data_IF_314127338968
#
_entry.id   IF_314127338968
#
_cell.length_a   1.000
_cell.length_b   1.000
_cell.length_c   1.000
_cell.angle_alpha   90.00
_cell.angle_beta   90.00
_cell.angle_gamma   90.00
#
_symmetry.space_group_name_H-M   'P 1'
#
loop_
_entity.id
_entity.type
_entity.pdbx_description
1 polymer ?
#
# COMPACT_ATOMS: atom_id res chain seq x y z
N UNK A 1 -0.08 25.14 -25.57
CA UNK A 1 1.56 24.68 -24.95
C UNK A 1 1.89 22.95 -25.55
N UNK A 2 3.18 22.83 -26.04
CA UNK A 2 3.53 21.59 -26.18
C UNK A 2 3.82 20.54 -24.96
N UNK A 3 3.80 19.38 -25.34
CA UNK A 3 3.91 18.65 -24.18
C UNK A 3 5.37 18.87 -23.76
N UNK A 4 6.48 18.48 -24.65
CA UNK A 4 7.75 18.75 -24.15
C UNK A 4 8.03 20.07 -23.16
N UNK A 5 7.35 20.92 -23.59
CA UNK A 5 7.76 22.19 -22.56
C UNK A 5 6.85 21.95 -21.24
N UNK A 6 5.49 21.62 -21.14
CA UNK A 6 4.89 20.92 -19.98
C UNK A 6 5.86 20.23 -18.80
N UNK A 7 6.33 19.10 -19.85
CA UNK A 7 7.09 18.16 -18.91
C UNK A 7 8.53 18.31 -18.21
N UNK A 8 9.05 19.18 -19.51
CA UNK A 8 10.33 20.50 -18.80
C UNK A 8 10.27 21.20 -17.70
N UNK A 9 8.87 22.30 -17.50
CA UNK A 9 8.60 22.80 -16.56
C UNK A 9 7.95 22.12 -15.26
N UNK A 10 7.51 21.00 -15.48
CA UNK A 10 7.40 19.99 -14.40
C UNK A 10 6.17 20.77 -13.12
N UNK A 11 4.83 21.38 -13.32
CA UNK A 11 4.42 22.10 -12.26
C UNK A 11 4.08 21.21 -11.37
N UNK A 12 4.30 21.62 -9.54
CA UNK A 12 3.97 20.47 -8.50
C UNK A 12 2.46 20.63 -8.60
N UNK A 13 1.34 21.05 -9.21
CA UNK A 13 0.00 20.71 -9.19
C UNK A 13 -0.58 19.81 -10.05
N UNK A 14 0.72 19.76 -11.30
CA UNK A 14 0.37 18.41 -12.60
C UNK A 14 0.63 16.89 -12.19
N UNK A 15 1.17 17.14 -10.86
CA UNK A 15 1.30 15.68 -10.28
C UNK A 15 0.16 15.23 -9.97
N UNK A 16 -1.09 15.74 -9.80
CA UNK A 16 -1.90 16.03 -8.92
C UNK A 16 -3.68 15.40 -10.41
N UNK A 17 -4.12 14.53 -9.53
CA UNK A 17 -5.30 14.15 -10.99
C UNK A 17 -5.92 15.81 -11.23
N UNK A 18 -6.40 15.70 -12.93
CA UNK A 18 -6.79 16.53 -13.68
C UNK A 18 -7.82 15.69 -14.65
N UNK A 19 -8.33 16.65 -15.47
CA UNK A 19 -9.37 16.26 -16.53
C UNK A 19 -8.63 17.42 -17.62
N UNK A 20 -8.24 17.16 -18.52
CA UNK A 20 -7.72 17.78 -19.72
C UNK A 20 -7.91 17.84 -21.14
N UNK A 21 -7.80 18.68 -21.96
CA UNK A 21 -7.93 18.07 -23.46
C UNK A 21 -6.62 18.99 -23.92
N UNK A 22 -6.26 17.86 -24.73
CA UNK A 22 -4.91 17.62 -25.66
C UNK A 22 -5.35 17.06 -26.93
N UNK A 23 -4.36 17.43 -27.63
CA UNK A 23 -4.70 17.35 -29.03
C UNK A 23 -2.98 17.01 -30.26
N UNK A 24 -3.17 15.82 -30.74
CA UNK A 24 -1.68 15.81 -31.53
C UNK A 24 -1.62 16.53 -32.50
N UNK A 25 -0.47 16.90 -32.89
CA UNK A 25 -0.35 17.59 -33.98
C UNK A 25 1.36 17.06 -34.62
N UNK A 26 0.78 17.06 -35.97
CA UNK A 26 1.32 16.25 -37.33
C UNK A 26 1.59 17.52 -38.24
N UNK A 27 3.25 17.39 -38.14
CA UNK A 27 3.81 18.39 -39.14
C UNK A 27 2.73 19.74 -38.85
N UNK A 28 3.06 20.34 -37.95
CA UNK A 28 2.42 21.48 -36.96
C UNK A 28 0.78 22.04 -37.59
N UNK A 29 -0.07 20.91 -38.08
CA UNK A 29 -1.57 20.52 -38.60
C UNK A 29 -1.92 19.98 -37.04
N UNK A 30 -3.13 20.80 -36.35
CA UNK A 30 -3.45 19.87 -35.66
C UNK A 30 -4.32 19.12 -35.87
N UNK A 31 -4.48 17.71 -35.47
CA UNK A 31 -5.23 16.64 -35.57
C UNK A 31 -6.93 17.00 -35.54
N UNK A 32 -7.72 16.64 -36.49
CA UNK A 32 -8.98 17.18 -36.44
C UNK A 32 -9.36 16.96 -34.89
N UNK A 33 -9.57 15.99 -34.59
CA UNK A 33 -10.06 15.45 -32.80
C UNK A 33 -9.16 15.86 -31.52
N UNK A 34 -9.34 16.19 -30.49
CA UNK A 34 -8.44 16.11 -29.40
C UNK A 34 -9.24 15.17 -28.29
N UNK A 35 -8.00 14.79 -27.44
CA UNK A 35 -8.38 13.32 -27.10
C UNK A 35 -8.56 14.84 -25.60
N UNK A 36 -10.13 14.18 -24.52
CA UNK A 36 -10.25 14.66 -23.47
C UNK A 36 -10.58 13.71 -22.48
N UNK A 37 -10.45 13.72 -21.38
CA UNK A 37 -9.90 12.53 -20.78
C UNK A 37 -9.44 12.53 -19.25
N UNK A 38 -9.37 11.86 -18.35
CA UNK A 38 -8.50 12.13 -17.28
C UNK A 38 -7.37 11.79 -16.40
N UNK A 39 -6.43 12.07 -15.61
CA UNK A 39 -5.06 12.01 -14.97
C UNK A 39 -5.15 11.50 -13.98
N UNK A 40 -4.34 10.81 -13.10
CA UNK A 40 -4.12 10.54 -11.97
C UNK A 40 -5.28 9.61 -11.37
N UNK A 41 -6.13 8.95 -12.55
CA UNK A 41 -7.32 7.97 -11.71
C UNK A 41 -7.07 7.09 -10.60
N UNK A 42 -5.13 6.24 -10.71
CA UNK A 42 -5.01 5.52 -9.61
C UNK A 42 -4.71 6.09 -8.32
N UNK A 43 -5.58 6.71 -7.27
CA UNK A 43 -4.84 7.20 -6.03
C UNK A 43 -4.31 6.58 -5.07
N UNK A 44 -4.32 5.22 -5.41
CA UNK A 44 -3.98 4.14 -4.47
C UNK A 44 -3.16 3.13 -5.26
N UNK A 45 -2.81 3.09 -6.51
CA UNK A 45 -1.74 2.43 -6.94
C UNK A 45 0.03 2.75 -6.48
N UNK A 46 0.32 3.94 -5.33
CA UNK A 46 1.30 4.49 -4.50
C UNK A 46 1.11 3.98 -3.30
N UNK A 47 0.30 2.84 -3.32
CA UNK A 47 0.53 2.27 -1.55
C UNK A 47 1.80 1.80 -2.31
N UNK A 48 2.48 1.31 -1.57
CA UNK A 48 4.19 1.04 -1.73
C UNK A 48 4.31 -0.36 -1.86
N UNK A 49 3.13 -1.61 -1.90
CA UNK A 49 3.09 -2.99 -1.86
C UNK A 49 2.35 -3.72 -3.29
N UNK A 50 2.05 -2.46 -4.04
CA UNK A 50 1.23 -2.94 -5.70
C UNK A 50 2.19 -2.29 -7.00
N UNK A 51 3.53 -2.04 -6.77
CA UNK A 51 4.41 -1.61 -8.11
C UNK A 51 5.13 -3.12 -7.99
N UNK A 52 4.84 -3.17 -9.23
CA UNK A 52 5.40 -4.50 -9.45
C UNK A 52 7.10 -4.14 -10.27
N UNK A 53 7.56 -2.71 -10.19
CA UNK A 53 8.68 -2.44 -10.27
C UNK A 53 9.06 -0.66 -10.09
N UNK A 54 10.25 -0.78 -9.69
CA UNK A 54 10.59 0.11 -9.13
C UNK A 54 10.21 1.53 -10.14
N UNK A 55 9.40 2.32 -9.42
CA UNK A 55 9.17 4.04 -9.86
C UNK A 55 9.03 4.91 -9.11
N UNK A 56 9.96 5.56 -9.86
CA UNK A 56 10.00 7.20 -9.32
C UNK A 56 9.21 7.99 -10.60
N UNK A 57 8.22 7.62 -11.16
CA UNK A 57 7.58 7.28 -12.46
C UNK A 57 6.86 8.86 -12.07
N UNK A 58 6.39 9.47 -12.93
CA UNK A 58 5.58 10.74 -13.02
C UNK A 58 4.24 10.16 -12.85
N UNK A 59 3.60 10.85 -11.98
CA UNK A 59 2.16 10.52 -11.65
C UNK A 59 1.04 12.11 -12.14
N UNK A 60 -0.22 11.79 -11.80
CA UNK A 60 -1.26 12.43 -12.90
C UNK A 60 -1.09 13.23 -13.82
N UNK A 61 -1.34 14.49 -14.27
CA UNK A 61 -1.74 15.03 -15.32
C UNK A 61 0.05 14.52 -16.29
N UNK A 62 1.05 14.83 -15.67
CA UNK A 62 2.63 14.66 -16.29
C UNK A 62 2.51 13.47 -16.43
N UNK A 63 2.46 12.56 -15.76
CA UNK A 63 2.86 11.09 -16.78
C UNK A 63 1.58 10.66 -17.55
N UNK A 64 0.95 11.24 -17.31
CA UNK A 64 -0.26 11.06 -18.62
C UNK A 64 0.12 11.72 -19.81
N UNK A 65 0.79 12.96 -20.16
CA UNK A 65 1.83 13.82 -21.39
C UNK A 65 2.54 12.57 -21.47
N UNK A 66 3.42 12.14 -20.52
CA UNK A 66 4.45 11.82 -20.69
C UNK A 66 4.03 10.64 -21.63
N UNK A 67 2.99 9.69 -21.23
CA UNK A 67 2.39 8.58 -22.37
C UNK A 67 2.00 8.94 -23.95
N UNK A 68 1.63 10.54 -24.05
CA UNK A 68 0.92 10.52 -24.86
C UNK A 68 2.18 11.42 -25.90
N UNK A 69 3.13 11.30 -25.38
CA UNK A 69 4.47 12.31 -26.01
C UNK A 69 5.41 10.95 -26.57
N UNK A 70 5.36 9.97 -25.77
CA UNK A 70 6.06 8.51 -26.72
C UNK A 70 5.49 7.91 -27.79
N UNK A 71 4.00 7.85 -27.42
CA UNK A 71 2.79 7.37 -27.96
C UNK A 71 2.96 7.93 -29.46
N UNK A 72 2.90 9.58 -29.49
CA UNK A 72 2.70 9.97 -30.77
C UNK A 72 3.91 10.20 -31.73
N UNK A 73 4.84 9.81 -31.14
CA UNK A 73 6.59 9.89 -32.11
C UNK A 73 5.69 9.81 -33.48
N UNK A 74 6.19 10.06 -34.64
CA UNK A 74 7.00 11.35 -34.36
C UNK A 74 6.32 12.28 -34.71
N UNK A 75 5.53 12.41 -34.05
CA UNK A 75 4.29 13.74 -34.22
C UNK A 75 4.56 14.47 -32.46
N UNK A 76 4.05 15.54 -32.54
CA UNK A 76 4.17 16.27 -31.23
C UNK A 76 2.66 16.06 -30.54
N UNK A 77 2.44 16.50 -29.38
CA UNK A 77 0.87 16.83 -28.85
C UNK A 77 1.11 18.24 -27.99
N UNK A 78 0.33 18.98 -27.99
CA UNK A 78 -0.05 19.81 -27.62
C UNK A 78 -1.36 20.24 -26.19
N UNK A 79 -1.28 20.46 -25.36
CA UNK A 79 -2.33 20.67 -24.33
C UNK A 79 -2.56 22.22 -24.12
N UNK A 80 -4.12 22.44 -23.99
CA UNK A 80 -4.78 23.32 -24.13
C UNK A 80 -5.23 23.87 -22.96
N UNK A 81 -5.89 22.78 -22.15
CA UNK A 81 -6.75 23.41 -20.67
C UNK A 81 -6.42 21.87 -19.39
N UNK A 82 -6.38 22.59 -18.14
CA UNK A 82 -6.14 21.21 -17.36
C UNK A 82 -7.21 21.76 -16.08
N UNK A 83 -8.05 20.87 -15.85
CA UNK A 83 -8.90 21.44 -14.51
C UNK A 83 -8.35 19.93 -13.51
N UNK A 84 -7.98 20.80 -12.31
CA UNK A 84 -7.34 20.41 -11.27
C UNK A 84 -8.35 19.59 -10.60
N UNK A 85 -8.51 18.38 -10.22
CA UNK A 85 -9.78 17.54 -9.63
C UNK A 85 -8.90 17.07 -7.76
N UNK A 86 -9.94 17.25 -6.99
CA UNK A 86 -9.10 16.70 -5.71
C UNK A 86 -9.22 14.86 -5.59
N UNK A 87 -7.64 15.01 -5.26
CA UNK A 87 -7.14 13.28 -4.88
C UNK A 87 -8.04 13.09 -3.84
N UNK A 88 -9.71 12.16 -4.22
CA UNK A 88 -10.73 11.53 -3.49
C UNK A 88 -11.27 10.38 -4.11
N UNK A 89 -11.37 9.57 -2.97
CA UNK A 89 -12.03 8.17 -3.29
C UNK A 89 -13.82 8.35 -3.15
N UNK A 90 -14.63 8.18 -4.04
CA UNK A 90 -16.09 8.40 -4.26
C UNK A 90 -16.97 7.20 -4.77
N UNK A 91 -17.76 7.07 -4.20
CA UNK A 91 -18.98 6.84 -4.53
C UNK A 91 -20.42 7.01 -5.02
N UNK A 92 -20.70 7.04 -6.08
CA UNK A 92 -21.98 7.71 -6.49
C UNK A 92 -23.33 6.86 -6.20
N UNK A 93 -24.12 7.41 -5.41
CA UNK A 93 -25.34 7.41 -4.73
C UNK A 93 -26.10 6.59 -5.41
N UNK A 94 -26.38 6.67 -6.62
CA UNK A 94 -27.24 6.06 -7.46
C UNK A 94 -26.81 4.78 -8.15
N UNK A 95 -25.61 4.52 -8.11
CA UNK A 95 -25.40 3.25 -9.02
C UNK A 95 -24.79 2.18 -7.82
N UNK A 96 -23.40 2.76 -6.75
CA UNK A 96 -22.47 2.00 -6.21
C UNK A 96 -23.22 2.37 -4.71
N UNK A 97 -23.08 1.01 -3.93
CA UNK A 97 -23.69 0.95 -2.75
C UNK A 97 -22.21 1.50 -1.67
N UNK A 98 -22.65 1.95 -0.66
CA UNK A 98 -21.75 1.92 0.71
C UNK A 98 -21.93 1.36 1.84
N UNK A 99 -20.88 0.82 2.24
CA UNK A 99 -20.66 0.57 3.51
C UNK A 99 -20.17 0.98 4.35
N UNK A 100 -20.40 0.76 5.78
CA UNK A 100 -19.21 1.36 6.93
C UNK A 100 -18.21 0.21 7.65
N UNK A 101 -16.74 0.84 7.32
CA UNK A 101 -16.00 -0.65 8.14
C UNK A 101 -15.77 -0.40 9.43
N UNK A 102 -14.74 -1.09 9.95
CA UNK A 102 -14.35 -1.54 11.02
C UNK A 102 -14.25 -0.27 12.29
N UNK A 103 -13.57 0.39 11.30
CA UNK A 103 -13.64 1.74 11.98
C UNK A 103 -14.48 3.07 12.08
N UNK A 104 -15.52 2.67 11.50
CA UNK A 104 -16.95 3.29 10.97
C UNK A 104 -16.85 4.48 9.54
N UNK A 105 -15.51 4.41 9.12
CA UNK A 105 -15.38 4.83 7.42
C UNK A 105 -16.54 4.56 6.74
N UNK A 106 -17.05 4.82 6.10
CA UNK A 106 -17.92 4.72 4.56
C UNK A 106 -16.43 4.55 3.61
N UNK A 107 -16.99 3.13 2.96
CA UNK A 107 -16.27 2.86 1.81
C UNK A 107 -17.06 2.62 0.52
N UNK A 108 -16.81 2.61 -0.81
CA UNK A 108 -17.52 2.04 -1.89
C UNK A 108 -17.06 0.37 -2.30
N UNK A 109 -18.41 -0.29 -1.75
CA UNK A 109 -18.58 -1.72 -2.02
C UNK A 109 -18.38 -2.23 -3.19
N UNK A 110 -18.92 -1.68 -4.32
CA UNK A 110 -18.57 -2.10 -5.52
C UNK A 110 -17.64 -2.20 -6.24
N UNK A 111 -17.21 -0.22 -5.97
CA UNK A 111 -15.81 -0.16 -6.78
C UNK A 111 -14.97 0.90 -5.74
N UNK A 112 -14.47 0.08 -4.87
CA UNK A 112 -13.67 0.54 -3.89
C UNK A 112 -12.08 1.59 -4.63
N UNK A 113 -11.94 1.28 -5.59
CA UNK A 113 -11.17 2.12 -6.18
C UNK A 113 -11.15 3.52 -7.07
N UNK A 114 -12.52 3.55 -6.68
CA UNK A 114 -13.44 4.43 -7.58
C UNK A 114 -12.97 5.93 -7.39
N UNK A 115 -12.25 6.84 -7.76
CA UNK A 115 -11.81 7.84 -7.96
C UNK A 115 -13.14 9.37 -8.19
N UNK A 116 -12.47 10.49 -7.62
CA UNK A 116 -13.36 11.79 -7.90
C UNK A 116 -13.37 12.03 -9.60
N UNK A 117 -11.90 12.25 -9.75
CA UNK A 117 -11.29 12.24 -11.53
C UNK A 117 -12.38 11.57 -12.66
N UNK A 118 -12.56 10.16 -11.94
CA UNK A 118 -12.79 9.39 -13.01
C UNK A 118 -14.71 9.63 -13.01
N UNK A 119 -15.01 9.81 -11.76
CA UNK A 119 -16.55 10.67 -11.99
C UNK A 119 -16.99 11.83 -12.66
N UNK A 120 -16.25 12.60 -12.59
CA UNK A 120 -15.74 14.12 -13.33
C UNK A 120 -15.80 14.00 -14.97
N UNK A 121 -14.59 12.94 -14.98
CA UNK A 121 -14.88 12.54 -16.79
C UNK A 121 -15.83 12.08 -16.93
N UNK A 122 -16.63 11.29 -16.33
CA UNK A 122 -17.57 11.15 -17.71
C UNK A 122 -18.60 12.41 -17.55
N UNK A 123 -18.96 12.83 -16.23
CA UNK A 123 -19.80 14.62 -16.54
C UNK A 123 -19.86 15.08 -17.59
N UNK A 124 -18.15 15.27 -17.75
CA UNK A 124 -17.42 16.20 -19.19
C UNK A 124 -17.75 15.64 -19.92
N UNK A 125 -17.57 14.14 -20.46
CA UNK A 125 -17.88 13.62 -21.40
C UNK A 125 -19.28 13.80 -21.70
N UNK A 126 -19.93 13.32 -21.05
CA UNK A 126 -21.47 14.01 -21.09
C UNK A 126 -22.19 15.05 -21.22
N UNK A 127 -21.28 16.16 -20.95
CA UNK A 127 -21.62 17.35 -20.98
C UNK A 127 -21.00 17.66 -22.83
N UNK A 128 -19.97 17.12 -23.37
CA UNK A 128 -19.18 17.15 -24.68
C UNK A 128 -20.24 16.47 -25.19
N UNK A 129 -21.20 15.29 -24.86
CA UNK A 129 -22.18 14.49 -26.40
C UNK A 129 -23.36 15.52 -26.27
N UNK A 130 -23.53 15.96 -24.71
CA UNK A 130 -24.50 16.77 -24.97
C UNK A 130 -24.67 18.02 -25.94
N UNK A 131 -23.01 18.18 -26.20
CA UNK A 131 -23.15 19.49 -27.35
C UNK A 131 -22.94 19.01 -28.54
N UNK A 132 -22.71 18.08 -28.64
CA UNK A 132 -22.32 16.82 -29.96
C UNK A 132 -21.17 17.06 -30.33
N UNK A 133 -20.18 17.18 -30.23
CA UNK A 133 -19.14 17.06 -29.71
C UNK A 133 -18.09 16.12 -30.02
N UNK A 134 -18.96 15.12 -30.02
CA UNK A 134 -18.09 13.40 -29.78
C UNK A 134 -17.44 13.43 -31.58
N UNK A 135 -16.61 12.82 -31.98
CA UNK A 135 -15.82 12.49 -33.16
C UNK A 135 -16.43 11.85 -34.03
N UNK A 136 -16.70 10.53 -33.05
CA UNK A 136 -17.66 9.20 -33.22
C UNK A 136 -18.58 8.85 -32.42
N UNK A 137 -20.28 9.36 -32.61
CA UNK A 137 -21.17 8.75 -32.01
C UNK A 137 -21.55 7.85 -31.35
N UNK A 138 -21.41 7.15 -32.42
CA UNK A 138 -21.39 5.42 -31.95
C UNK A 138 -20.11 4.39 -31.13
N UNK A 139 -19.01 5.45 -30.87
CA UNK A 139 -17.80 5.27 -30.05
C UNK A 139 -17.92 5.75 -28.74
N UNK A 140 -17.65 4.95 -27.57
CA UNK A 140 -18.03 5.76 -26.73
C UNK A 140 -15.96 6.36 -26.45
N UNK A 141 -15.44 6.92 -27.24
CA UNK A 141 -13.73 6.94 -27.41
C UNK A 141 -13.65 8.15 -26.98
N UNK A 142 -12.26 8.57 -25.89
CA UNK A 142 -11.96 10.08 -25.61
C UNK A 142 -11.94 10.86 -26.73
N UNK A 143 -12.42 10.85 -27.63
CA UNK A 143 -11.93 11.77 -28.98
C UNK A 143 -13.37 12.65 -29.40
N UNK A 144 -13.28 13.85 -29.45
CA UNK A 144 -13.91 14.98 -30.01
C UNK A 144 -13.59 15.99 -30.27
N UNK A 145 -14.21 16.65 -31.48
CA UNK A 145 -13.74 17.80 -32.53
C UNK A 145 -14.58 18.98 -31.63
N UNK A 146 -14.03 20.10 -31.72
CA UNK A 146 -14.29 21.34 -31.75
C UNK A 146 -14.41 22.06 -33.04
N UNK A 147 -15.66 23.12 -32.89
CA UNK A 147 -16.09 23.86 -34.59
C UNK A 147 -15.25 24.96 -34.35
N UNK A 148 -14.49 25.66 -33.02
CA UNK A 148 -13.56 26.76 -32.50
C UNK A 148 -12.47 26.83 -32.01
N UNK A 149 -11.82 26.12 -32.38
CA UNK A 149 -10.46 25.90 -31.86
C UNK A 149 -9.88 25.55 -30.65
N UNK A 150 -10.78 24.30 -30.28
CA UNK A 150 -10.91 23.76 -28.97
C UNK A 150 -11.61 24.64 -27.72
N UNK A 151 -12.04 25.70 -28.23
CA UNK A 151 -12.73 26.50 -27.53
C UNK A 151 -14.39 26.31 -26.69
N UNK A 152 -14.84 25.36 -27.48
CA UNK A 152 -16.19 24.62 -27.58
C UNK A 152 -15.55 23.63 -26.23
N UNK A 153 -14.55 23.34 -26.33
CA UNK A 153 -14.15 21.74 -25.54
C UNK A 153 -13.68 22.87 -23.88
N UNK A 154 -13.27 23.78 -24.05
CA UNK A 154 -12.44 24.40 -22.98
C UNK A 154 -13.40 25.16 -22.08
N UNK A 155 -14.94 25.63 -22.72
CA UNK A 155 -15.87 25.74 -22.31
C UNK A 155 -17.20 24.92 -21.44
N UNK A 156 -16.94 23.65 -22.63
CA UNK A 156 -17.71 22.22 -21.32
C UNK A 156 -16.81 22.17 -20.22
N UNK A 157 -15.54 22.04 -20.39
CA UNK A 157 -14.72 21.64 -19.29
C UNK A 157 -15.00 23.04 -17.82
N UNK A 158 -14.90 24.14 -18.51
CA UNK A 158 -15.56 25.14 -17.66
C UNK A 158 -16.65 24.68 -16.46
N UNK A 159 -17.81 24.06 -16.98
CA UNK A 159 -19.20 23.61 -16.70
C UNK A 159 -18.75 22.19 -15.50
N UNK A 160 -17.29 22.11 -15.40
CA UNK A 160 -17.25 20.69 -14.57
C UNK A 160 -16.37 21.43 -13.22
N UNK A 161 -17.21 20.75 -12.17
CA UNK A 161 -16.80 21.03 -10.70
C UNK A 161 -14.97 20.45 -10.56
N UNK A 162 -14.60 21.22 -10.09
CA UNK A 162 -13.18 21.01 -9.50
C UNK A 162 -12.87 22.13 -9.01
N UNK A 163 -11.35 22.09 -8.62
CA UNK A 163 -10.04 23.00 -7.99
C UNK A 163 -10.10 24.52 -8.61
N UNK A 164 -9.07 24.17 -9.54
CA UNK A 164 -8.55 25.02 -10.20
C UNK A 164 -7.75 24.57 -11.63
N UNK A 165 -8.74 25.90 -12.43
CA UNK A 165 -9.15 25.73 -14.29
C UNK A 165 -7.41 26.18 -14.63
N UNK A 166 -6.71 25.11 -15.36
CA UNK A 166 -5.08 25.83 -16.13
C UNK A 166 -5.13 25.81 -17.46
N UNK A 167 -5.22 26.96 -18.13
CA UNK A 167 -5.22 27.22 -19.60
C UNK A 167 -3.40 27.49 -19.78
N UNK A 168 -3.28 26.87 -21.11
CA UNK A 168 -2.05 26.86 -21.82
C UNK A 168 -1.43 27.44 -22.79
N UNK A 169 -0.84 28.39 -22.41
CA UNK A 169 -0.41 29.80 -24.04
C UNK A 169 0.80 28.55 -24.80
N UNK A 170 1.46 29.19 -25.45
CA UNK A 170 2.76 28.60 -25.83
C UNK A 170 3.89 28.89 -24.72
N UNK A 171 3.82 29.90 -24.19
CA UNK A 171 4.82 30.11 -23.34
C UNK A 171 4.35 30.06 -21.70
N UNK A 172 3.17 29.90 -21.52
CA UNK A 172 2.86 29.91 -20.04
C UNK A 172 1.30 29.17 -19.38
N UNK A 173 1.44 28.74 -18.43
CA UNK A 173 0.38 28.59 -17.75
C UNK A 173 -0.65 29.09 -16.86
N UNK A 174 -1.77 29.83 -17.38
CA UNK A 174 -2.37 30.85 -16.53
C UNK A 174 -3.76 30.23 -15.99
N UNK A 175 -3.74 30.51 -14.85
CA UNK A 175 -5.35 30.23 -14.02
C UNK A 175 -6.52 30.97 -14.76
N UNK A 176 -7.30 30.10 -15.27
CA UNK A 176 -8.44 30.64 -15.65
C UNK A 176 -9.20 31.44 -14.86
N UNK A 177 -9.38 32.72 -14.93
CA UNK A 177 -10.40 33.83 -14.05
C UNK A 177 -11.85 33.75 -14.50
N UNK A 178 -12.28 33.19 -15.68
CA UNK A 178 -13.58 32.78 -15.90
C UNK A 178 -13.90 31.46 -15.53
N UNK A 179 -13.46 30.55 -14.52
CA UNK A 179 -13.63 29.37 -14.18
C UNK A 179 -13.79 29.76 -12.00
N UNK A 180 -15.07 29.36 -12.15
CA UNK A 180 -15.77 29.51 -10.84
C UNK A 180 -16.36 28.04 -9.87
N UNK A 181 -15.91 26.99 -10.50
CA UNK A 181 -16.22 26.20 -9.44
C UNK A 181 -16.94 24.97 -10.33
N UNK A 182 -17.55 25.29 -11.65
CA UNK A 182 -18.27 24.19 -12.26
C UNK A 182 -20.06 25.33 -12.16
N UNK A 183 -20.78 24.30 -13.11
CA UNK A 183 -21.99 24.20 -12.88
C UNK A 183 -22.74 23.70 -11.61
N UNK A 184 -23.63 24.24 -11.17
CA UNK A 184 -24.24 24.14 -9.48
C UNK A 184 -25.46 22.49 -10.41
N UNK A 185 -25.51 22.03 -11.48
CA UNK A 185 -26.53 21.30 -12.30
C UNK A 185 -25.52 19.71 -12.32
N UNK A 186 -25.04 19.41 -11.58
CA UNK A 186 -24.34 18.39 -11.16
C UNK A 186 -25.81 17.62 -11.43
N UNK A 187 -25.78 16.48 -12.28
CA UNK A 187 -26.34 15.35 -12.45
C UNK A 187 -26.17 14.11 -11.35
N UNK A 188 -24.87 14.02 -11.19
CA UNK A 188 -24.77 12.85 -10.21
C UNK A 188 -24.34 13.49 -8.55
N UNK A 189 -24.53 12.71 -7.33
CA UNK A 189 -24.44 12.81 -6.58
C UNK A 189 -23.30 11.92 -5.74
N UNK A 190 -22.63 12.56 -5.61
CA UNK A 190 -21.58 11.97 -4.99
C UNK A 190 -20.61 12.04 -3.51
N UNK A 191 -20.92 11.08 -2.77
CA UNK A 191 -20.46 10.74 -1.74
C UNK A 191 -18.79 10.46 -1.44
N UNK A 192 -18.11 11.06 -0.51
CA UNK A 192 -16.78 10.60 -0.41
C UNK A 192 -16.57 9.42 0.37
N UNK A 193 -15.94 8.39 0.31
CA UNK A 193 -15.52 7.84 0.88
C UNK A 193 -13.86 7.33 1.26
N UNK A 194 -13.81 5.97 1.65
CA UNK A 194 -12.09 6.20 2.01
C UNK A 194 -11.51 4.43 1.50
N UNK A 195 -10.83 4.07 1.47
CA UNK A 195 -10.04 2.47 1.37
C UNK A 195 -10.85 1.83 2.45
N UNK A 196 -11.64 0.59 2.10
CA UNK A 196 -11.68 -0.42 2.82
C UNK A 196 -10.67 -0.42 4.34
N UNK A 197 -10.93 -0.38 5.32
CA UNK A 197 -10.23 -1.16 6.79
C UNK A 197 -10.68 -2.45 6.91
N UNK A 198 -9.84 -3.62 6.81
CA UNK A 198 -10.22 -4.94 7.55
C UNK A 198 -9.65 -5.00 9.31
N UNK A 199 -10.34 -5.82 10.15
CA UNK A 199 -9.47 -5.57 11.36
C UNK A 199 -8.41 -6.32 11.36
N UNK A 200 -6.95 -6.12 12.07
CA UNK A 200 -6.02 -6.39 11.74
C UNK A 200 -6.35 -8.38 12.11
N UNK A 201 -5.94 -8.87 11.40
CA UNK A 201 -6.12 -10.27 12.04
C UNK A 201 -4.72 -10.51 12.13
N UNK A 202 -4.83 -10.70 13.63
CA UNK A 202 -3.55 -11.58 14.11
C UNK A 202 -3.69 -12.67 13.74
N UNK A 203 -2.27 -12.93 13.04
CA UNK A 203 -1.96 -14.45 11.73
C UNK A 203 -1.68 -15.31 13.31
N UNK A 204 -3.02 -16.11 13.27
CA UNK A 204 -2.48 -17.06 14.19
C UNK A 204 -1.11 -17.95 13.70
N UNK A 205 -0.06 -17.83 14.20
CA UNK A 205 0.90 -18.67 14.09
C UNK A 205 0.48 -19.39 14.05
N UNK A 206 0.83 -20.34 12.38
CA UNK A 206 0.83 -21.85 12.25
C UNK A 206 1.66 -22.73 13.21
N UNK A 207 0.59 -22.86 14.34
CA UNK A 207 0.94 -24.31 15.34
C UNK A 207 0.84 -25.49 14.70
N UNK A 208 1.75 -26.14 14.63
CA UNK A 208 1.80 -27.82 14.39
C UNK A 208 1.38 -28.19 16.15
N UNK A 209 0.59 -29.09 16.12
CA UNK A 209 0.25 -29.30 17.24
C UNK A 209 0.83 -31.14 17.36
N UNK A 210 2.13 -31.36 17.62
CA UNK A 210 2.41 -32.81 17.84
C UNK A 210 1.86 -33.55 19.25
N UNK A 211 1.10 -34.11 18.75
CA UNK A 211 0.67 -35.77 20.05
C UNK A 211 2.12 -36.86 20.26
N UNK A 212 2.58 -36.64 20.88
CA UNK A 212 3.53 -38.03 21.02
C UNK A 212 2.77 -38.93 21.79
N UNK A 213 2.99 -40.08 21.21
CA UNK A 213 2.27 -41.27 22.66
C UNK A 213 3.92 -41.64 23.59
N UNK A 214 3.33 -42.01 25.08
CA UNK A 214 4.78 -42.58 25.68
C UNK A 214 5.65 -43.29 25.02
N UNK A 215 4.32 -44.22 24.37
CA UNK A 215 5.56 -45.70 23.86
C UNK A 215 6.49 -45.10 22.70
N UNK A 216 5.65 -43.88 21.94
CA UNK A 216 6.96 -43.60 21.04
C UNK A 216 7.86 -42.85 21.38
N UNK A 217 7.68 -42.06 22.60
CA UNK A 217 9.32 -41.44 23.02
C UNK A 217 9.81 -42.36 23.30
N UNK A 218 9.79 -43.33 24.25
CA UNK A 218 10.74 -44.91 24.38
C UNK A 218 11.47 -45.14 24.00
N UNK A 219 10.17 -45.82 23.04
CA UNK A 219 11.29 -46.14 21.57
C UNK A 219 12.33 -45.32 20.51
N UNK A 220 12.16 -43.83 20.52
CA UNK A 220 12.80 -42.92 19.87
C UNK A 220 13.85 -42.78 20.82
N UNK A 221 13.78 -42.88 22.58
CA UNK A 221 14.46 -42.65 23.05
C UNK A 221 15.57 -44.10 23.33
N UNK A 222 15.08 -45.01 23.06
CA UNK A 222 15.92 -46.50 23.04
C UNK A 222 16.23 -47.20 22.08
N UNK A 223 16.02 -46.44 20.38
CA UNK A 223 16.19 -47.13 19.13
C UNK A 223 16.96 -45.36 18.23
N UNK A 224 16.66 -44.43 18.51
CA UNK A 224 17.84 -43.28 18.23
C UNK A 224 18.19 -42.35 19.29
N UNK A 225 18.90 -41.81 19.97
CA UNK A 225 19.50 -41.44 20.85
C UNK A 225 19.42 -39.91 20.41
N UNK A 226 20.07 -40.07 19.35
CA UNK A 226 21.01 -38.72 18.83
C UNK A 226 19.19 -38.04 18.37
N UNK A 227 18.58 -38.27 17.54
CA UNK A 227 17.03 -37.56 17.31
C UNK A 227 16.20 -37.98 18.24
N UNK A 228 16.22 -38.17 19.67
CA UNK A 228 15.53 -37.84 20.61
C UNK A 228 16.15 -36.87 21.49
N UNK A 229 17.60 -36.22 21.15
CA UNK A 229 17.78 -35.24 22.13
C UNK A 229 17.27 -34.04 21.38
N UNK A 230 17.75 -33.99 19.83
CA UNK A 230 16.87 -32.88 18.98
C UNK A 230 15.64 -32.53 19.02
N UNK A 231 14.82 -33.98 18.98
CA UNK A 231 13.72 -33.00 19.53
C UNK A 231 13.28 -32.35 20.95
N UNK A 232 13.80 -32.88 21.81
CA UNK A 232 13.77 -32.22 22.97
C UNK A 232 13.96 -31.27 22.57
N UNK A 233 15.49 -31.01 22.10
CA UNK A 233 16.32 -29.47 22.02
C UNK A 233 15.00 -28.62 21.64
N UNK A 234 14.04 -28.90 20.44
CA UNK A 234 13.29 -28.26 19.67
C UNK A 234 12.29 -28.02 20.60
N UNK A 235 11.34 -28.60 21.07
CA UNK A 235 10.78 -28.42 22.41
C UNK A 235 11.10 -27.22 23.45
N UNK A 236 12.29 -27.61 24.52
CA UNK A 236 12.49 -26.75 24.77
C UNK A 236 13.25 -25.37 24.51
N UNK A 237 13.25 -25.11 23.28
CA UNK A 237 13.37 -23.62 22.52
C UNK A 237 12.37 -23.47 22.25
N UNK A 238 11.23 -23.90 22.04
CA UNK A 238 9.70 -23.25 22.09
C UNK A 238 8.79 -23.59 23.33
N UNK A 239 9.82 -23.95 24.06
CA UNK A 239 8.79 -23.87 25.48
C UNK A 239 9.34 -22.52 26.24
N UNK A 240 10.77 -22.32 26.29
CA UNK A 240 11.16 -21.01 26.53
C UNK A 240 10.63 -19.85 26.25
N UNK A 241 9.85 -18.70 27.04
CA UNK A 241 9.92 -17.38 26.08
C UNK A 241 11.36 -17.09 25.70
N UNK A 242 10.99 -16.25 24.45
CA UNK A 242 12.19 -15.45 24.22
C UNK A 242 12.73 -14.73 24.52
N UNK A 243 14.33 -15.14 25.48
CA UNK A 243 15.14 -14.09 26.57
C UNK A 243 15.64 -13.03 25.70
N UNK A 244 15.03 -11.65 25.58
CA UNK A 244 15.44 -10.85 25.28
C UNK A 244 16.73 -10.38 25.43
N UNK A 245 17.79 -10.92 25.32
CA UNK A 245 19.22 -10.41 25.77
C UNK A 245 19.34 -9.25 25.75
N UNK A 246 19.06 -8.65 26.66
CA UNK A 246 19.58 -6.63 26.19
C UNK A 246 20.69 -6.63 26.45
N UNK A 247 21.96 -6.37 25.36
CA UNK A 247 23.13 -6.09 25.56
C UNK A 247 22.89 -4.47 26.02
N UNK A 248 24.09 -4.02 27.12
CA UNK A 248 23.92 -2.45 26.97
C UNK A 248 25.68 -1.91 26.42
N UNK A 249 25.45 -1.55 25.50
CA UNK A 249 26.46 -0.71 24.72
C UNK A 249 26.76 0.76 24.93
N UNK A 250 27.91 0.88 24.85
CA UNK A 250 28.18 2.51 24.74
C UNK A 250 27.82 2.80 23.40
N UNK A 251 27.36 3.85 23.72
CA UNK A 251 26.65 5.30 22.22
C UNK A 251 27.49 4.84 21.19
N UNK A 252 29.17 5.00 21.33
CA UNK A 252 29.95 5.12 20.35
C UNK A 252 30.20 3.60 19.19
N UNK A 253 30.11 2.53 20.53
CA UNK A 253 30.68 1.26 19.72
C UNK A 253 28.99 1.15 18.97
N UNK A 254 27.71 1.51 19.29
CA UNK A 254 26.70 1.55 18.50
C UNK A 254 26.59 2.27 17.05
N UNK A 255 27.06 3.55 17.23
CA UNK A 255 27.60 4.11 16.17
C UNK A 255 28.45 3.66 15.13
N UNK A 256 29.32 3.09 15.48
CA UNK A 256 30.49 2.14 14.58
C UNK A 256 29.97 1.19 13.87
N UNK A 257 29.42 0.47 14.68
CA UNK A 257 27.83 -0.77 14.22
C UNK A 257 27.41 -0.47 12.63
N UNK A 258 26.36 0.62 13.29
CA UNK A 258 25.34 1.27 12.54
C UNK A 258 26.04 2.47 11.04
N UNK A 259 27.42 2.32 10.97
CA UNK A 259 28.25 2.78 10.36
C UNK A 259 29.07 2.19 9.39
N UNK A 260 28.63 0.51 9.88
CA UNK A 260 29.33 -0.40 9.21
C UNK A 260 31.13 -0.59 8.93
N UNK A 261 31.93 0.17 9.85
CA UNK A 261 33.07 0.35 10.18
C UNK A 261 33.75 -0.75 9.99
N UNK A 262 35.05 -1.23 9.78
CA UNK A 262 35.84 -2.14 10.20
C UNK A 262 36.28 -2.72 11.57
N UNK A 263 35.68 -1.65 12.25
CA UNK A 263 35.58 -1.70 14.08
C UNK A 263 34.17 -1.92 14.31
N UNK A 264 33.12 -1.62 14.10
CA UNK A 264 31.79 -2.00 13.88
C UNK A 264 31.30 -3.78 13.81
N UNK A 265 31.95 -3.78 12.60
CA UNK A 265 32.04 -5.31 12.11
C UNK A 265 32.38 -6.25 12.98
N UNK A 266 33.89 -5.60 13.58
CA UNK A 266 34.60 -6.74 14.69
C UNK A 266 33.79 -7.07 15.92
N UNK A 267 33.29 -5.44 16.73
CA UNK A 267 31.96 -5.73 17.62
C UNK A 267 31.03 -6.78 17.51
N UNK A 268 30.60 -6.08 16.26
CA UNK A 268 29.04 -7.43 15.95
C UNK A 268 29.41 -8.90 15.46
N UNK A 269 30.53 -9.38 15.31
CA UNK A 269 30.86 -10.62 15.51
C UNK A 269 31.58 -10.90 16.81
N UNK A 270 32.01 -10.21 17.71
CA UNK A 270 32.36 -10.70 18.98
C UNK A 270 31.05 -10.76 19.68
N UNK A 271 29.94 -10.10 19.36
CA UNK A 271 28.19 -10.51 19.89
C UNK A 271 27.98 -11.79 19.95
N UNK A 272 28.07 -12.00 18.21
CA UNK A 272 27.50 -12.83 17.88
C UNK A 272 28.34 -14.62 18.25
N UNK A 273 29.37 -14.35 18.70
CA UNK A 273 30.43 -15.77 19.43
C UNK A 273 30.33 -15.70 20.51
N UNK A 274 29.90 -14.53 21.78
CA UNK A 274 29.74 -14.68 23.06
C UNK A 274 28.11 -15.78 22.95
N UNK A 275 27.01 -15.62 21.87
CA UNK A 275 25.96 -16.10 22.38
C UNK A 275 26.03 -17.81 22.10
N UNK A 276 27.13 -18.31 21.65
CA UNK A 276 27.23 -19.48 21.77
C UNK A 276 28.52 -20.48 22.34
N UNK A 277 28.22 -20.19 23.42
CA UNK A 277 28.91 -20.55 24.34
C UNK A 277 28.28 -22.35 24.75
N UNK A 278 28.67 -23.37 24.79
CA UNK A 278 28.18 -24.49 25.16
C UNK A 278 28.10 -24.48 26.76
N UNK A 279 26.32 -25.01 27.22
CA UNK A 279 26.10 -24.92 28.51
C UNK A 279 26.46 -26.18 29.06
N UNK A 280 27.88 -26.14 29.64
CA UNK A 280 28.49 -27.19 30.51
C UNK A 280 27.31 -28.12 30.91
N UNK A 281 26.93 -29.22 30.33
CA UNK A 281 26.24 -30.69 31.39
C UNK A 281 26.66 -30.53 32.69
N UNK A 282 26.05 -30.48 33.67
CA UNK A 282 26.34 -30.91 34.82
C UNK A 282 26.31 -32.28 34.90
N UNK A 283 27.65 -33.26 35.70
CA UNK A 283 26.95 -34.24 35.94
C UNK A 283 25.78 -35.17 36.56
N UNK A 284 25.13 -36.18 35.83
CA UNK A 284 24.11 -36.52 36.69
C UNK A 284 24.31 -36.59 38.73
N UNK A 285 23.29 -36.57 38.60
CA UNK A 285 23.02 -36.22 40.11
C UNK A 285 22.71 -38.09 40.57
N UNK A 286 23.08 -38.53 41.51
CA UNK A 286 22.79 -39.85 41.77
C UNK A 286 21.08 -39.84 41.95
N UNK A 287 20.25 -40.26 41.69
CA UNK A 287 18.94 -40.95 41.90
C UNK A 287 19.01 -41.48 42.95
N UNK A 288 18.19 -41.07 44.12
CA UNK A 288 18.14 -41.89 45.61
C UNK A 288 16.63 -42.29 45.19
N UNK A 289 16.30 -43.26 44.68
CA UNK A 289 15.20 -44.26 44.41
C UNK A 289 14.26 -43.95 45.88
N UNK A 290 13.09 -43.78 45.32
CA UNK A 290 12.00 -43.08 46.81
C UNK A 290 11.85 -44.84 46.74
N UNK A 291 12.44 -45.67 47.00
CA UNK A 291 12.07 -47.19 47.74
C UNK A 291 12.62 -47.73 49.22
N UNK A 292 13.71 -46.41 49.80
CA UNK A 292 14.64 -46.63 51.12
C UNK A 292 14.01 -45.40 52.24
N UNK A 293 13.21 -44.27 51.82
CA UNK A 293 12.04 -43.50 52.64
C UNK A 293 11.05 -43.99 53.72
N UNK A 294 10.35 -44.63 53.12
CA UNK A 294 9.33 -45.51 53.42
C UNK A 294 10.11 -46.19 54.80
N UNK A 295 10.83 -47.00 55.18
CA UNK A 295 11.38 -47.43 56.70
C UNK A 295 11.59 -47.31 57.77
N UNK A 296 12.04 -45.76 57.63
CA UNK A 296 12.86 -45.18 58.99
C UNK A 296 11.46 -44.67 58.81
N UNK A 297 10.36 -43.68 58.63
CA UNK A 297 9.05 -43.17 59.06
C UNK A 297 8.43 -43.87 60.22
N UNK A 298 8.36 -45.13 60.16
CA UNK A 298 7.59 -46.02 60.98
C UNK A 298 7.79 -46.66 61.94
N UNK A 299 8.57 -46.08 63.00
CA UNK A 299 9.35 -46.60 64.39
C UNK A 299 8.95 -45.75 65.09
N UNK A 300 8.29 -44.13 65.21
CA UNK A 300 8.60 -43.58 66.35
C UNK A 300 7.22 -42.64 66.29
N UNK A 301 5.83 -43.26 66.97
CA UNK A 301 4.93 -42.74 67.93
C UNK A 301 3.59 -43.67 67.86
N UNK A 302 4.32 -45.16 68.77
CA UNK A 302 3.35 -45.85 69.46
C UNK A 302 3.57 -44.76 71.15
N UNK A 303 2.37 -44.07 71.57
CA UNK A 303 2.61 -43.47 72.59
C UNK A 303 0.85 -43.97 73.39
N UNK A 304 0.83 -45.40 73.78
CA UNK A 304 -0.30 -45.26 74.47
C UNK A 304 -1.22 -44.51 75.35
N UNK A 305 -2.28 -44.27 75.39
CA UNK A 305 -3.17 -43.44 76.64
C UNK A 305 -4.52 -44.10 76.27
N UNK A 306 -4.35 -45.54 77.30
CA UNK A 306 -5.38 -45.89 77.71
C UNK A 306 -6.37 -44.69 79.21
N UNK A 307 -7.77 -44.57 78.87
CA UNK A 307 -8.07 -45.05 80.16
C UNK A 307 -9.66 -44.30 80.22
N UNK A 308 -10.63 -44.99 80.12
CA UNK A 308 -12.34 -45.42 80.69
C UNK A 308 -11.85 -43.74 81.48
#
# INVERSE_FOLDING_TARGET
MDLETLLGLAPAWASEPCLYVVQQVANGVPAPASRCGASGTQLLASSEQDLPYGSGGLTGLLGRMTMYNNYWLPFSGRIYAALSIKKQLVAETDRDRTSEDYDGGVYNMDRGSRTLVLAREREFHAELDRRGLRWQQDKRNELFVSTRDNQDLIAALRTIRGQKMHLFTKDAIVEDGAYHGGARRSRVTIVDTQPRRTQPREAAIPSITVRLSSDWLDQLRAGNPSMYARLINVVRRHLQPPTETTVHMRPADVAEMRAGTPRGNQIARALTQVSEEPVAVPPPTPRVTRATAVREGLRTRARVYTRD
#
